data_IF_711732662093
#
_entry.id   IF_711732662093
#
_cell.length_a   1.000
_cell.length_b   1.000
_cell.length_c   1.000
_cell.angle_alpha   90.00
_cell.angle_beta   90.00
_cell.angle_gamma   90.00
#
_symmetry.space_group_name_H-M   'P 1'
#
loop_
_entity.id
_entity.type
_entity.pdbx_description
1 polymer ?
#
# COMPACT_ATOMS: atom_id res chain seq x y z
N UNK A 1 14.28 5.30 6.31
CA UNK A 1 12.88 5.49 6.36
C UNK A 1 11.93 4.67 5.53
N UNK A 2 11.13 3.92 5.90
CA UNK A 2 10.59 3.31 4.64
C UNK A 2 9.19 3.94 5.03
N UNK A 3 8.39 4.08 3.79
CA UNK A 3 7.45 4.84 3.58
C UNK A 3 5.94 4.09 3.26
N UNK A 4 6.29 2.67 3.18
CA UNK A 4 5.73 1.37 2.77
C UNK A 4 6.08 0.84 2.74
N UNK A 5 5.35 -0.78 2.58
CA UNK A 5 5.82 -1.78 2.95
C UNK A 5 5.54 -2.89 1.54
N UNK A 6 5.82 -3.58 1.06
CA UNK A 6 5.72 -4.83 -0.15
C UNK A 6 4.92 -5.94 0.68
N UNK A 7 5.01 -6.39 1.92
CA UNK A 7 4.64 -7.34 2.83
C UNK A 7 3.41 -6.87 3.34
N UNK A 8 2.77 -7.80 3.59
CA UNK A 8 1.15 -7.66 4.50
C UNK A 8 1.25 -7.04 6.04
N UNK A 9 2.43 -7.07 6.89
CA UNK A 9 2.23 -6.80 8.28
C UNK A 9 2.29 -5.19 8.13
N UNK A 10 2.09 -4.66 7.43
CA UNK A 10 2.06 -3.03 8.05
C UNK A 10 0.29 -2.66 6.98
N UNK A 11 -0.17 -4.15 6.30
CA UNK A 11 -1.03 -3.85 4.98
C UNK A 11 -0.34 -3.21 3.90
N UNK A 12 0.61 -2.34 3.43
CA UNK A 12 1.36 -1.83 2.41
C UNK A 12 0.68 -1.95 1.12
N UNK A 13 1.26 -2.70 -0.01
CA UNK A 13 1.09 -2.29 -1.35
C UNK A 13 0.00 -3.34 -1.70
N UNK A 14 -0.36 -4.53 -1.05
CA UNK A 14 -1.90 -4.99 -1.32
C UNK A 14 -2.46 -4.45 -0.49
N UNK A 15 -2.81 -3.80 0.70
CA UNK A 15 -3.66 -3.23 1.27
C UNK A 15 -4.55 -1.61 -0.16
N UNK A 16 -3.52 -1.02 -0.24
CA UNK A 16 -3.23 -0.01 -1.29
C UNK A 16 -4.40 -0.66 -3.12
N UNK A 17 -3.84 -1.62 -3.16
CA UNK A 17 -4.39 -2.83 -4.84
C UNK A 17 -5.87 -3.32 -4.39
N UNK A 18 -6.22 -3.64 -3.20
CA UNK A 18 -7.74 -4.28 -2.47
C UNK A 18 -8.22 -3.11 -2.37
N UNK A 19 -8.07 -1.73 -1.86
CA UNK A 19 -8.89 0.08 -1.52
C UNK A 19 -9.41 0.11 -3.45
N UNK A 20 -8.18 -0.37 -4.40
CA UNK A 20 -8.30 0.20 -5.17
C UNK A 20 -9.21 -0.87 -6.58
N UNK A 21 -9.41 -2.16 -5.52
CA UNK A 21 -10.19 -2.96 -6.96
C UNK A 21 -11.90 -2.38 -6.05
N UNK A 22 -11.94 -2.30 -5.01
CA UNK A 22 -12.95 -1.98 -4.03
C UNK A 22 -13.48 -2.61 -2.64
N UNK A 23 -15.17 -2.61 -2.93
CA UNK A 23 -15.95 -3.12 -1.83
C UNK A 23 -15.94 -4.35 -2.28
N UNK A 24 -15.42 -5.51 -1.33
CA UNK A 24 -15.40 -7.21 -1.38
C UNK A 24 -13.60 -7.71 -1.80
N UNK A 25 -13.16 -6.98 -2.25
CA UNK A 25 -11.70 -7.09 -2.48
C UNK A 25 -10.85 -8.01 -1.40
N UNK A 26 -10.73 -8.91 -1.46
CA UNK A 26 -10.12 -10.13 -0.96
C UNK A 26 -8.14 -10.20 -0.95
N UNK A 27 -7.86 -9.55 0.01
CA UNK A 27 -6.04 -9.55 0.11
C UNK A 27 -5.56 -11.65 -0.34
N UNK A 28 -4.89 -12.32 -1.12
CA UNK A 28 -4.50 -13.24 -0.90
C UNK A 28 -3.06 -13.24 0.26
N UNK A 29 -3.56 -12.95 1.52
CA UNK A 29 -2.59 -13.34 2.83
C UNK A 29 -1.80 -14.60 2.30
N UNK A 30 -0.82 -14.99 2.78
CA UNK A 30 0.40 -15.75 1.99
C UNK A 30 0.11 -17.10 2.42
N UNK A 31 -0.52 -18.18 1.80
CA UNK A 31 -0.66 -19.35 2.34
C UNK A 31 0.87 -20.09 1.00
N UNK A 32 0.28 -19.43 -0.33
CA UNK A 32 1.37 -19.06 -1.66
C UNK A 32 1.63 -17.78 -1.23
N UNK A 33 3.17 -17.82 -1.42
CA UNK A 33 3.79 -16.38 -1.48
C UNK A 33 3.79 -16.00 -2.83
N UNK A 34 3.78 -16.49 -4.14
CA UNK A 34 4.35 -16.14 -5.24
C UNK A 34 2.72 -15.35 -5.92
N UNK A 35 1.31 -15.87 -5.12
CA UNK A 35 -0.17 -15.32 -5.54
C UNK A 35 0.20 -13.71 -4.33
N UNK A 36 0.51 -13.99 -3.52
CA UNK A 36 0.78 -12.53 -2.06
C UNK A 36 1.25 -11.59 -3.27
N UNK A 37 2.43 -12.34 -3.65
CA UNK A 37 3.79 -10.91 -4.30
C UNK A 37 3.25 -10.43 -6.07
N UNK A 38 1.87 -11.54 -6.73
CA UNK A 38 1.59 -10.86 -7.95
C UNK A 38 0.87 -9.58 -7.70
N UNK A 39 -0.15 -9.78 -6.34
CA UNK A 39 -1.34 -9.30 -5.98
C UNK A 39 -0.65 -8.01 -5.50
N UNK A 40 0.02 -7.71 -4.51
CA UNK A 40 0.68 -6.45 -3.84
C UNK A 40 1.72 -5.59 -5.56
N UNK A 41 2.26 -6.44 -6.49
CA UNK A 41 2.41 -5.67 -7.76
C UNK A 41 1.51 -4.94 -8.33
N UNK A 42 0.54 -5.55 -8.45
CA UNK A 42 -0.72 -4.49 -9.08
C UNK A 42 -0.41 -3.17 -8.64
N UNK A 43 -0.23 -2.92 -7.55
CA UNK A 43 0.14 -1.02 -6.82
C UNK A 43 0.50 -0.50 -7.86
N UNK A 44 2.17 -0.98 -8.51
CA UNK A 44 2.35 0.02 -9.54
C UNK A 44 1.83 0.09 -10.89
N UNK A 45 0.90 -0.75 -11.05
CA UNK A 45 -0.02 -0.83 -11.84
C UNK A 45 -1.20 0.28 -11.81
N UNK A 46 -1.98 -0.06 -11.21
CA UNK A 46 -3.04 0.81 -10.45
C UNK A 46 -2.90 2.05 -9.83
N UNK A 47 -2.59 3.44 -11.09
CA UNK A 47 -2.82 4.77 -10.77
C UNK A 47 -3.31 5.48 -9.36
N UNK A 48 -4.43 4.84 -9.12
CA UNK A 48 -4.87 5.43 -8.37
C UNK A 48 -4.29 5.00 -7.09
N UNK A 49 -4.03 3.80 -6.57
CA UNK A 49 -3.02 3.50 -5.88
C UNK A 49 -1.92 4.14 -5.17
N UNK A 50 -1.26 4.91 -6.79
CA UNK A 50 0.33 5.43 -6.28
C UNK A 50 -0.14 6.77 -6.13
N UNK A 51 -1.71 7.08 -6.62
CA UNK A 51 -1.58 8.86 -6.36
C UNK A 51 -2.13 8.64 -4.98
N UNK A 52 -2.80 7.64 -4.21
CA UNK A 52 -3.01 7.99 -2.45
C UNK A 52 -1.44 7.49 -1.89
N UNK A 53 -0.80 7.00 -2.29
CA UNK A 53 0.61 6.48 -2.09
C UNK A 53 1.42 8.37 -2.11
N UNK A 54 1.38 8.63 -2.72
CA UNK A 54 2.06 9.96 -2.82
C UNK A 54 1.70 10.92 -1.90
N UNK A 55 0.24 10.95 -1.91
CA UNK A 55 -0.79 11.82 -1.28
C UNK A 55 -0.33 11.63 0.69
N UNK A 56 0.12 10.10 0.76
CA UNK A 56 0.09 9.77 2.14
C UNK A 56 1.43 10.29 2.23
N UNK A 57 2.71 9.96 1.18
CA UNK A 57 4.11 10.67 1.39
C UNK A 57 4.27 12.25 1.71
N UNK A 58 3.01 13.05 1.16
CA UNK A 58 2.48 14.33 1.25
C UNK A 58 2.41 14.85 2.59
N UNK A 59 1.87 13.99 3.41
CA UNK A 59 1.03 13.97 4.72
C UNK A 59 2.12 14.09 5.76
N UNK A 60 3.22 12.71 5.40
CA UNK A 60 4.30 12.54 6.51
C UNK A 60 5.75 14.12 6.47
N UNK A 61 5.56 14.15 4.30
CA UNK A 61 6.80 15.16 4.77
C UNK A 61 6.15 16.46 5.16
N UNK A 62 5.16 17.04 4.87
CA UNK A 62 4.56 18.05 5.88
C UNK A 62 4.54 18.42 7.06
N UNK A 63 5.16 17.06 7.85
CA UNK A 63 4.19 17.13 9.53
C UNK A 63 5.82 17.71 10.11
N UNK A 64 5.41 18.89 10.83
CA UNK A 64 5.62 19.74 11.59
C UNK A 64 5.90 19.00 13.27
N UNK A 65 6.89 18.29 13.57
CA UNK A 65 7.40 18.16 14.69
C UNK A 65 6.54 18.90 15.97
N UNK A 66 5.81 18.39 16.83
CA UNK A 66 5.23 19.48 17.66
C UNK A 66 6.30 19.45 18.89
N UNK A 67 7.31 18.92 18.90
CA UNK A 67 8.76 18.74 19.90
C UNK A 67 9.16 19.82 19.67
N UNK A 68 9.59 20.71 18.66
CA UNK A 68 10.44 21.78 18.49
C UNK A 68 9.16 22.74 17.59
#
# INVERSE_FOLDING_TARGET
MCLNNFWHWSGGFAQYTAWADGPGAIIPYPGDYNQFELFSARFYEIKKATDWFDDHIRFLLSRKNQYT
#
